data_IF_544193371979
#
_entry.id   IF_544193371979
#
_cell.length_a   1.000
_cell.length_b   1.000
_cell.length_c   1.000
_cell.angle_alpha   90.00
_cell.angle_beta   90.00
_cell.angle_gamma   90.00
#
_symmetry.space_group_name_H-M   'P 1'
#
loop_
_entity.id
_entity.type
_entity.pdbx_description
1 polymer ?
#
# COMPACT_ATOMS: atom_id res chain seq x y z
N UNK A 1 -6.75 33.34 48.66
CA UNK A 1 -6.54 32.72 47.52
C UNK A 1 -7.99 32.42 47.27
N UNK A 2 -8.82 32.45 45.85
CA UNK A 2 -9.80 31.71 45.85
C UNK A 2 -10.01 30.51 45.70
N UNK A 3 -10.72 29.58 45.72
CA UNK A 3 -10.76 28.24 44.96
C UNK A 3 -10.32 28.39 43.32
N UNK A 4 -11.46 29.34 43.08
CA UNK A 4 -11.17 29.07 41.46
C UNK A 4 -9.68 29.73 41.05
N UNK A 5 -8.67 30.29 41.76
CA UNK A 5 -7.13 30.47 41.08
C UNK A 5 -6.40 29.13 41.83
N UNK A 6 -6.50 28.40 42.14
CA UNK A 6 -6.17 27.11 42.55
C UNK A 6 -6.48 26.22 42.49
N UNK A 7 -8.09 26.18 41.61
CA UNK A 7 -8.03 25.20 40.65
C UNK A 7 -7.55 25.43 39.25
N UNK A 8 -7.62 26.74 38.93
CA UNK A 8 -6.99 27.13 37.68
C UNK A 8 -5.47 27.00 37.61
N UNK A 9 -4.74 26.62 38.80
CA UNK A 9 -3.20 26.41 39.01
C UNK A 9 -3.07 25.06 38.83
N UNK A 10 -4.14 24.18 39.56
CA UNK A 10 -3.59 22.52 39.12
C UNK A 10 -4.32 22.67 37.58
N UNK A 11 -4.90 22.93 37.11
CA UNK A 11 -5.64 22.56 35.62
C UNK A 11 -4.45 22.81 34.62
N UNK A 12 -3.67 24.38 35.04
CA UNK A 12 -3.15 24.78 33.91
C UNK A 12 -1.71 23.97 34.23
N UNK A 13 -1.12 23.54 35.45
CA UNK A 13 0.05 22.95 36.08
C UNK A 13 0.07 21.10 34.84
N UNK A 14 -1.18 20.73 35.30
CA UNK A 14 -1.59 19.58 34.66
C UNK A 14 -1.57 19.50 33.14
N UNK A 15 -2.36 20.44 32.56
CA UNK A 15 -3.11 20.21 30.96
C UNK A 15 -2.13 20.87 30.31
N UNK A 16 -1.55 22.25 30.18
CA UNK A 16 -0.72 22.51 29.78
C UNK A 16 0.66 21.83 29.16
N UNK A 17 1.13 20.93 30.00
CA UNK A 17 2.18 19.85 29.66
C UNK A 17 1.67 18.99 28.60
N UNK A 18 0.37 18.25 29.06
CA UNK A 18 0.01 17.50 27.68
C UNK A 18 -0.53 17.99 26.61
N UNK A 19 -0.81 19.45 26.70
CA UNK A 19 -0.94 19.91 25.43
C UNK A 19 0.57 20.72 24.80
N UNK A 20 1.58 20.82 25.17
CA UNK A 20 2.68 20.81 24.70
C UNK A 20 3.12 19.57 24.07
N UNK A 21 3.05 18.70 24.77
CA UNK A 21 3.35 17.22 24.46
C UNK A 21 2.32 17.02 23.22
N UNK A 22 1.37 16.92 23.04
CA UNK A 22 0.24 16.63 21.95
C UNK A 22 1.15 17.27 20.95
N UNK A 23 0.97 18.64 20.78
CA UNK A 23 1.95 19.08 19.65
C UNK A 23 3.34 19.25 19.51
N UNK A 24 4.05 18.59 20.39
CA UNK A 24 5.00 18.07 20.08
C UNK A 24 4.95 16.67 19.37
N UNK A 25 4.06 15.77 19.70
CA UNK A 25 3.82 14.35 18.84
C UNK A 25 3.02 14.83 17.19
N UNK A 26 2.13 16.00 17.26
CA UNK A 26 1.61 16.53 15.93
C UNK A 26 2.71 16.84 15.05
N UNK A 27 3.66 17.75 15.17
CA UNK A 27 4.94 18.18 14.30
C UNK A 27 5.72 16.86 14.19
N UNK A 28 5.87 15.60 14.69
CA UNK A 28 6.42 14.66 14.87
C UNK A 28 5.83 13.87 13.69
N UNK A 29 4.75 13.41 13.70
CA UNK A 29 4.15 13.20 12.63
C UNK A 29 3.68 13.63 11.36
N UNK A 30 3.57 14.66 11.27
CA UNK A 30 3.99 15.67 9.46
C UNK A 30 5.27 14.95 9.53
N UNK A 31 6.14 15.61 10.32
CA UNK A 31 7.76 14.82 9.34
C UNK A 31 7.42 13.52 8.97
N UNK A 32 7.59 13.13 9.83
CA UNK A 32 7.10 11.58 9.24
C UNK A 32 7.24 11.26 8.00
N UNK A 33 5.64 11.78 7.81
CA UNK A 33 4.48 11.79 6.69
C UNK A 33 5.40 12.11 5.13
N UNK A 34 5.95 13.54 5.83
CA UNK A 34 6.81 13.72 4.45
C UNK A 34 8.17 13.45 4.36
N UNK A 35 9.05 12.60 5.40
CA UNK A 35 10.07 11.75 5.10
C UNK A 35 9.40 10.12 4.49
N UNK A 36 8.39 9.85 4.95
CA UNK A 36 7.69 8.78 3.89
C UNK A 36 7.68 8.62 2.48
N UNK A 37 6.91 10.10 2.21
CA UNK A 37 6.71 10.66 1.05
C UNK A 37 7.54 10.99 -0.03
N UNK A 38 9.21 11.28 1.13
CA UNK A 38 10.60 11.46 0.09
C UNK A 38 11.52 9.89 -0.25
N UNK A 39 11.17 9.13 0.75
CA UNK A 39 11.69 8.03 0.36
C UNK A 39 10.70 7.20 -0.25
N UNK A 40 9.35 7.53 -0.72
CA UNK A 40 8.65 6.60 -1.58
C UNK A 40 9.03 7.22 -3.19
N UNK A 41 9.30 8.61 -2.93
CA UNK A 41 9.87 9.27 -4.19
C UNK A 41 11.56 8.81 -4.73
N UNK A 42 12.01 8.64 -3.66
CA UNK A 42 13.43 8.18 -4.05
C UNK A 42 13.53 6.92 -4.39
N UNK A 43 12.63 6.12 -3.76
CA UNK A 43 12.85 4.57 -4.20
C UNK A 43 12.39 4.65 -5.41
N UNK A 44 11.40 5.41 -6.47
CA UNK A 44 11.56 5.70 -7.76
C UNK A 44 9.70 5.21 -7.79
N UNK A 45 9.56 5.12 -6.58
CA UNK A 45 7.94 4.34 -6.64
C UNK A 45 6.53 5.43 -7.02
N UNK A 46 7.28 6.76 -7.37
CA UNK A 46 6.22 7.64 -8.33
C UNK A 46 5.17 6.59 -8.92
N UNK A 47 4.24 6.44 -8.83
CA UNK A 47 2.69 6.11 -9.18
C UNK A 47 3.00 4.61 -10.19
N UNK A 48 3.88 4.68 -10.98
CA UNK A 48 3.20 3.41 -12.47
C UNK A 48 4.09 2.39 -11.62
N UNK A 49 5.51 2.73 -10.86
CA UNK A 49 5.57 1.19 -10.48
C UNK A 49 4.68 0.64 -9.13
N UNK A 50 4.15 1.59 -8.63
CA UNK A 50 3.19 1.24 -7.80
C UNK A 50 1.89 0.15 -8.79
N UNK A 51 1.61 0.80 -9.54
CA UNK A 51 0.53 0.13 -10.45
C UNK A 51 1.19 -1.41 -11.47
N UNK A 52 2.90 -1.42 -11.39
CA UNK A 52 3.38 -2.90 -12.02
C UNK A 52 4.14 -3.79 -11.27
N UNK A 53 3.91 -4.82 -10.93
CA UNK A 53 4.30 -5.87 -10.11
C UNK A 53 5.20 -6.46 -10.71
N UNK A 54 6.39 -6.40 -10.26
CA UNK A 54 7.14 -7.84 -10.70
C UNK A 54 6.50 -9.13 -10.63
N UNK A 55 6.99 -10.22 -11.15
CA UNK A 55 6.90 -11.33 -10.84
C UNK A 55 7.32 -11.60 -9.39
N UNK A 56 8.33 -10.96 -8.72
CA UNK A 56 8.94 -11.23 -7.05
C UNK A 56 7.83 -11.04 -6.82
N UNK A 57 7.21 -9.41 -6.87
CA UNK A 57 6.14 -8.81 -6.04
C UNK A 57 4.79 -10.00 -6.20
N UNK A 58 4.62 -10.27 -7.16
CA UNK A 58 3.06 -11.15 -7.50
C UNK A 58 3.53 -12.55 -6.80
N UNK A 59 5.12 -13.44 -6.14
CA UNK A 59 4.87 -14.39 -5.67
C UNK A 59 4.25 -13.86 -4.11
N UNK A 60 4.96 -12.77 -3.92
CA UNK A 60 4.58 -12.16 -2.27
C UNK A 60 3.42 -12.02 -2.43
N UNK A 61 2.84 -11.12 -3.14
CA UNK A 61 1.01 -10.74 -2.87
C UNK A 61 0.38 -12.16 -3.22
N UNK A 62 0.69 -13.18 -4.22
CA UNK A 62 -0.20 -14.80 -4.40
C UNK A 62 -0.01 -15.76 -2.94
N UNK A 63 1.40 -15.44 -2.26
CA UNK A 63 1.57 -16.41 -1.43
C UNK A 63 2.02 -17.49 -2.21
N UNK A 64 2.29 -17.76 -3.25
CA UNK A 64 2.40 -19.08 -4.33
C UNK A 64 4.01 -18.68 -5.03
N UNK A 65 4.77 -19.98 -5.73
CA UNK A 65 6.10 -19.87 -6.19
C UNK A 65 5.68 -19.81 -7.85
N UNK A 66 6.72 -18.80 -8.44
CA UNK A 66 7.21 -18.56 -9.84
C UNK A 66 6.51 -20.41 -10.53
N UNK A 67 6.52 -21.54 -10.13
CA UNK A 67 6.13 -22.74 -10.81
C UNK A 67 4.67 -22.51 -11.03
N UNK A 68 4.24 -22.46 -9.61
CA UNK A 68 2.40 -22.53 -9.71
C UNK A 68 2.12 -21.28 -10.67
N UNK A 69 2.63 -19.96 -10.05
CA UNK A 69 2.10 -18.67 -11.22
C UNK A 69 2.13 -19.27 -12.48
N UNK A 70 3.33 -19.90 -13.42
CA UNK A 70 3.41 -19.93 -14.62
C UNK A 70 2.15 -20.98 -15.19
N UNK A 71 1.81 -21.93 -14.36
CA UNK A 71 0.73 -22.94 -14.67
C UNK A 71 -0.37 -22.36 -14.52
N UNK A 72 -0.72 -21.65 -13.73
CA UNK A 72 -2.39 -20.62 -14.21
C UNK A 72 -1.83 -19.86 -15.17
N UNK A 73 -1.37 -19.25 -15.70
CA UNK A 73 -0.45 -18.33 -16.94
C UNK A 73 -1.27 -19.73 -18.13
N UNK A 74 -0.49 -21.43 -17.92
CA UNK A 74 -0.51 -21.76 -19.23
C UNK A 74 -2.22 -22.25 -18.88
N UNK A 75 -2.56 -22.15 -18.16
CA UNK A 75 -4.00 -22.67 -17.63
C UNK A 75 -5.19 -21.34 -18.35
N UNK A 76 -4.79 -20.48 -18.59
CA UNK A 76 -5.73 -18.90 -18.52
C UNK A 76 -6.22 -18.46 -17.35
N UNK A 77 -5.95 -19.32 -16.56
CA UNK A 77 -6.51 -18.70 -14.87
C UNK A 77 -5.98 -17.79 -14.27
N UNK A 78 -5.53 -17.13 -14.93
CA UNK A 78 -3.92 -15.76 -14.92
C UNK A 78 -4.10 -14.51 -15.06
N UNK A 79 -4.15 -13.29 -13.99
CA UNK A 79 -4.09 -12.49 -14.89
C UNK A 79 -3.05 -12.11 -16.16
N UNK A 80 -3.49 -11.32 -17.36
CA UNK A 80 -3.05 -10.87 -18.52
C UNK A 80 -1.48 -10.27 -18.13
N UNK A 81 -0.41 -10.67 -18.33
CA UNK A 81 1.45 -10.14 -17.84
C UNK A 81 1.22 -8.99 -19.27
N UNK A 82 1.98 -8.22 -18.57
CA UNK A 82 2.66 -6.85 -20.05
C UNK A 82 4.29 -7.18 -19.75
N UNK A 83 4.35 -7.53 -21.20
CA UNK A 83 5.87 -7.51 -21.99
C UNK A 83 6.53 -6.04 -21.96
N UNK A 84 7.81 -5.79 -20.95
CA UNK A 84 8.34 -4.53 -21.28
C UNK A 84 9.91 -4.96 -21.51
N UNK A 85 10.14 -5.06 -22.96
CA UNK A 85 11.49 -5.64 -23.23
C UNK A 85 11.50 -6.99 -22.94
N UNK A 86 12.81 -7.16 -21.97
CA UNK A 86 12.75 -8.44 -21.11
C UNK A 86 12.01 -8.48 -20.11
N UNK A 87 11.74 -8.12 -19.73
CA UNK A 87 11.21 -7.90 -18.22
C UNK A 87 9.41 -8.28 -18.39
N UNK A 88 8.71 -8.99 -17.50
CA UNK A 88 7.30 -9.11 -17.68
C UNK A 88 6.73 -8.63 -16.18
N UNK A 89 5.76 -7.65 -16.49
CA UNK A 89 4.88 -7.28 -15.08
C UNK A 89 3.37 -7.32 -15.33
N UNK A 90 2.68 -7.00 -13.98
CA UNK A 90 1.71 -7.50 -14.22
C UNK A 90 0.64 -6.26 -13.47
N UNK A 91 -0.34 -5.70 -13.51
CA UNK A 91 -1.22 -4.89 -12.97
C UNK A 91 -1.38 -4.90 -11.71
N UNK A 92 -1.14 -3.96 -10.66
CA UNK A 92 -1.32 -4.59 -9.23
C UNK A 92 -3.27 -5.13 -9.31
N UNK A 93 -3.97 -4.17 -9.94
CA UNK A 93 -5.43 -4.29 -9.57
C UNK A 93 -5.97 -5.64 -10.42
N UNK A 94 -4.92 -6.28 -11.11
CA UNK A 94 -5.23 -7.43 -11.80
C UNK A 94 -5.47 -8.42 -11.07
N UNK A 95 -4.04 -8.24 -10.39
CA UNK A 95 -3.63 -9.65 -9.10
C UNK A 95 -4.08 -9.13 -7.92
N UNK A 96 -4.60 -8.57 -7.40
CA UNK A 96 -5.50 -8.07 -6.47
C UNK A 96 -6.71 -8.58 -6.16
N UNK A 97 -7.39 -8.21 -7.73
CA UNK A 97 -8.89 -9.08 -8.17
C UNK A 97 -8.70 -10.32 -8.17
N UNK A 98 -7.52 -10.75 -8.90
CA UNK A 98 -7.84 -12.49 -8.86
C UNK A 98 -7.43 -12.96 -7.43
N UNK A 99 -6.32 -12.36 -6.44
CA UNK A 99 -6.63 -13.22 -4.97
C UNK A 99 -7.93 -13.12 -4.44
N UNK A 100 -8.59 -11.94 -4.60
CA UNK A 100 -9.99 -11.93 -4.12
C UNK A 100 -10.80 -12.66 -4.48
N UNK A 101 -10.78 -13.26 -5.89
CA UNK A 101 -11.31 -13.84 -6.22
C UNK A 101 -11.21 -15.49 -5.73
N UNK A 102 -10.16 -15.78 -6.13
CA UNK A 102 -9.34 -17.04 -5.62
C UNK A 102 -9.73 -17.15 -4.23
N UNK A 103 -9.91 -16.05 -2.80
CA UNK A 103 -9.93 -16.21 -1.70
C UNK A 103 -11.65 -16.81 -1.25
N UNK A 104 -12.73 -16.05 -2.59
CA UNK A 104 -14.09 -16.63 -2.44
C UNK A 104 -14.05 -18.00 -2.99
N UNK A 105 -13.50 -18.61 -3.54
CA UNK A 105 -13.43 -19.63 -4.06
C UNK A 105 -14.05 -19.97 -5.55
N UNK A 106 -14.39 -18.71 -6.02
CA UNK A 106 -14.44 -18.53 -7.48
C UNK A 106 -13.28 -18.43 -8.92
N UNK A 107 -13.78 -18.86 -9.79
CA UNK A 107 -12.80 -18.98 -11.48
C UNK A 107 -12.74 -17.64 -11.43
N UNK A 108 -10.78 -17.40 -11.54
CA UNK A 108 -11.16 -15.77 -12.10
C UNK A 108 -11.40 -15.89 -13.69
N UNK A 109 -12.04 -14.58 -14.17
CA UNK A 109 -12.60 -14.72 -15.51
C UNK A 109 -11.27 -13.44 -16.18
N UNK A 110 -10.63 -13.56 -17.10
CA UNK A 110 -10.04 -12.30 -17.54
C UNK A 110 -11.15 -11.66 -18.06
N UNK A 111 -11.23 -10.52 -18.11
CA UNK A 111 -11.95 -9.59 -18.79
C UNK A 111 -11.06 -8.91 -19.96
N UNK A 112 -11.11 -9.41 -21.33
CA UNK A 112 -10.59 -9.02 -21.98
C UNK A 112 -10.92 -7.31 -22.95
N UNK A 113 -9.54 -6.65 -22.30
CA UNK A 113 -9.48 -4.88 -22.51
C UNK A 113 -9.15 -5.17 -24.03
N UNK A 114 -9.81 -5.38 -25.28
CA UNK A 114 -9.13 -5.02 -26.63
C UNK A 114 -7.95 -4.32 -26.31
N UNK A 115 -6.59 -5.10 -26.91
CA UNK A 115 -5.48 -4.52 -27.67
C UNK A 115 -5.71 -5.16 -29.52
N UNK A 116 -6.66 -4.55 -30.01
CA UNK A 116 -5.92 -4.91 -31.47
C UNK A 116 -5.31 -3.19 -32.14
N UNK A 117 -4.76 -3.78 -32.48
CA UNK A 117 -3.05 -2.39 -33.34
C UNK A 117 -2.22 -2.91 -32.84
#
# INVERSE_FOLDING_TARGET
>A
MSFEDAFRGVVSAEVQPITQNIERLTQMVEYLADKVQRLETARGTTGIKKELLSLRDVENIVGRKQCWIYKQMHANAFPAQISMGSRVFWKREDIERFVDITKKGEVYTVKNGTTEG
#
